data_IF_289373823343
#
_entry.id   IF_289373823343
#
_cell.length_a   1.000
_cell.length_b   1.000
_cell.length_c   1.000
_cell.angle_alpha   90.00
_cell.angle_beta   90.00
_cell.angle_gamma   90.00
#
_symmetry.space_group_name_H-M   'P 1'
#
loop_
_entity.id
_entity.type
_entity.pdbx_description
1 polymer ?
2 non-polymer ?
3 water ?
#
# COMPACT_ATOMS: atom_id res chain seq x y z
N UNK A 4 12.81 -3.59 10.50
CA UNK A 4 11.57 -2.86 10.86
C UNK A 4 10.31 -3.61 10.42
N UNK A 5 9.16 -3.01 10.69
CA UNK A 5 7.88 -3.69 10.55
C UNK A 5 7.56 -3.98 9.08
N UNK A 6 8.17 -3.23 8.14
CA UNK A 6 7.89 -3.41 6.72
C UNK A 6 9.02 -4.15 6.00
N UNK A 7 9.83 -4.93 6.74
CA UNK A 7 10.86 -5.74 6.11
C UNK A 7 10.23 -6.69 5.11
N UNK A 8 10.88 -6.82 3.95
CA UNK A 8 10.46 -7.72 2.89
C UNK A 8 9.14 -7.28 2.24
N UNK A 9 8.69 -6.04 2.52
CA UNK A 9 7.50 -5.50 1.87
C UNK A 9 7.93 -4.56 0.75
N UNK A 10 7.27 -4.70 -0.40
CA UNK A 10 7.48 -3.84 -1.55
C UNK A 10 6.12 -3.24 -1.90
N UNK A 11 6.00 -1.93 -1.70
CA UNK A 11 4.74 -1.23 -1.90
C UNK A 11 4.73 -0.52 -3.25
N UNK A 12 3.76 -0.85 -4.10
CA UNK A 12 3.39 0.02 -5.21
C UNK A 12 2.51 1.15 -4.66
N UNK A 13 2.93 2.41 -4.85
CA UNK A 13 2.17 3.55 -4.37
C UNK A 13 1.39 4.20 -5.51
N UNK A 14 0.06 4.12 -5.40
CA UNK A 14 -0.86 4.83 -6.27
C UNK A 14 -1.62 5.85 -5.43
N UNK A 15 -0.94 6.95 -5.07
CA UNK A 15 -1.47 7.93 -4.13
C UNK A 15 -1.36 9.34 -4.73
N UNK A 16 -1.68 9.45 -6.03
CA UNK A 16 -1.51 10.65 -6.82
C UNK A 16 -2.24 11.86 -6.22
N UNK A 17 -3.35 11.63 -5.51
CA UNK A 17 -4.20 12.74 -5.10
C UNK A 17 -3.94 13.16 -3.66
N UNK A 18 -3.00 12.51 -2.98
CA UNK A 18 -2.61 12.93 -1.64
C UNK A 18 -1.81 14.22 -1.75
N UNK A 19 -1.88 15.11 -0.74
CA UNK A 19 -0.95 16.24 -0.66
C UNK A 19 0.50 15.76 -0.70
N UNK A 20 1.39 16.59 -1.27
CA UNK A 20 2.77 16.18 -1.49
C UNK A 20 3.42 15.78 -0.17
N UNK A 21 3.13 16.52 0.91
CA UNK A 21 3.73 16.28 2.21
C UNK A 21 3.37 14.88 2.72
N UNK A 22 2.15 14.42 2.43
CA UNK A 22 1.69 13.10 2.85
C UNK A 22 2.31 12.00 1.99
N UNK A 23 2.44 12.24 0.68
CA UNK A 23 3.12 11.29 -0.18
C UNK A 23 4.54 11.04 0.33
N UNK A 24 5.25 12.13 0.65
CA UNK A 24 6.62 12.05 1.12
C UNK A 24 6.68 11.27 2.43
N UNK A 25 5.72 11.54 3.33
CA UNK A 25 5.70 10.91 4.63
C UNK A 25 5.41 9.42 4.52
N UNK A 26 4.53 9.02 3.59
CA UNK A 26 4.26 7.62 3.33
C UNK A 26 5.56 6.94 2.91
N UNK A 27 6.29 7.57 1.99
CA UNK A 27 7.56 7.04 1.49
C UNK A 27 8.59 6.90 2.61
N UNK A 28 8.76 7.95 3.42
CA UNK A 28 9.78 7.91 4.47
C UNK A 28 9.37 6.93 5.57
N UNK A 29 8.06 6.82 5.87
CA UNK A 29 7.59 5.84 6.83
C UNK A 29 7.92 4.43 6.36
N UNK A 30 7.75 4.18 5.05
CA UNK A 30 8.04 2.88 4.48
C UNK A 30 9.55 2.61 4.54
N UNK A 31 10.36 3.55 4.04
CA UNK A 31 11.79 3.31 3.93
C UNK A 31 12.45 3.21 5.31
N UNK A 32 12.03 4.06 6.26
CA UNK A 32 12.65 4.09 7.58
C UNK A 32 12.32 2.83 8.38
N UNK A 33 11.33 2.05 7.94
CA UNK A 33 10.88 0.87 8.67
C UNK A 33 11.07 -0.39 7.83
N UNK A 34 12.08 -0.39 6.95
CA UNK A 34 12.59 -1.61 6.34
C UNK A 34 11.94 -1.96 5.01
N UNK A 35 11.03 -1.12 4.53
CA UNK A 35 10.28 -1.43 3.32
C UNK A 35 10.90 -0.80 2.08
N UNK A 36 10.38 -1.18 0.91
CA UNK A 36 10.72 -0.53 -0.35
C UNK A 36 9.43 -0.11 -1.04
N UNK A 37 9.53 0.85 -1.96
CA UNK A 37 8.35 1.29 -2.67
C UNK A 37 8.71 1.55 -4.13
N UNK A 38 7.67 1.50 -4.97
CA UNK A 38 7.75 1.78 -6.38
C UNK A 38 6.46 2.49 -6.78
N UNK A 39 6.49 3.19 -7.92
CA UNK A 39 5.28 3.81 -8.43
C UNK A 39 4.64 2.90 -9.47
N UNK A 40 5.34 1.81 -9.84
CA UNK A 40 4.88 0.89 -10.86
C UNK A 40 4.43 -0.42 -10.20
N UNK A 41 3.36 -1.03 -10.74
CA UNK A 41 2.89 -2.33 -10.28
C UNK A 41 3.59 -3.43 -11.07
N UNK A 42 4.27 -4.33 -10.37
CA UNK A 42 4.94 -5.46 -11.01
C UNK A 42 4.81 -6.70 -10.12
N UNK A 43 5.19 -7.89 -10.62
CA UNK A 43 5.06 -9.13 -9.84
C UNK A 43 5.76 -9.14 -8.48
N UNK A 44 6.79 -8.29 -8.29
CA UNK A 44 7.55 -8.29 -7.04
C UNK A 44 6.85 -7.49 -5.95
N UNK A 45 5.86 -6.65 -6.31
CA UNK A 45 5.11 -5.89 -5.31
C UNK A 45 4.40 -6.87 -4.36
N UNK A 46 4.49 -6.60 -3.06
CA UNK A 46 3.75 -7.36 -2.05
C UNK A 46 2.43 -6.66 -1.71
N UNK A 47 2.44 -5.32 -1.85
CA UNK A 47 1.32 -4.47 -1.48
C UNK A 47 1.13 -3.40 -2.56
N UNK A 48 -0.11 -2.93 -2.70
CA UNK A 48 -0.38 -1.72 -3.46
C UNK A 48 -1.24 -0.82 -2.58
N UNK A 49 -0.77 0.42 -2.42
CA UNK A 49 -1.42 1.42 -1.59
C UNK A 49 -2.16 2.37 -2.52
N UNK A 50 -3.46 2.51 -2.26
CA UNK A 50 -4.37 3.25 -3.13
C UNK A 50 -5.11 4.30 -2.31
N UNK A 51 -4.90 5.59 -2.64
CA UNK A 51 -5.69 6.63 -2.01
C UNK A 51 -7.12 6.56 -2.55
N UNK A 52 -8.03 7.32 -1.92
CA UNK A 52 -9.46 7.21 -2.19
C UNK A 52 -9.79 7.50 -3.66
N UNK A 53 -9.09 8.46 -4.28
CA UNK A 53 -9.46 8.93 -5.60
C UNK A 53 -8.76 8.15 -6.71
N UNK A 54 -7.82 7.25 -6.37
CA UNK A 54 -7.18 6.41 -7.38
C UNK A 54 -7.98 5.12 -7.56
N UNK A 55 -8.01 4.59 -8.79
CA UNK A 55 -8.70 3.34 -9.10
C UNK A 55 -7.77 2.44 -9.90
N UNK A 56 -8.12 1.16 -9.97
CA UNK A 56 -7.33 0.15 -10.65
C UNK A 56 -8.13 -0.40 -11.82
N UNK A 57 -7.45 -0.60 -12.95
CA UNK A 57 -8.04 -1.23 -14.12
C UNK A 57 -8.22 -2.72 -13.86
N UNK A 58 -9.01 -3.37 -14.73
CA UNK A 58 -9.19 -4.81 -14.66
C UNK A 58 -7.85 -5.50 -14.90
N UNK A 59 -7.02 -4.92 -15.79
CA UNK A 59 -5.70 -5.47 -16.05
C UNK A 59 -4.89 -5.50 -14.75
N UNK A 60 -4.88 -4.37 -14.04
CA UNK A 60 -4.13 -4.26 -12.80
C UNK A 60 -4.68 -5.24 -11.76
N UNK A 61 -6.01 -5.31 -11.65
CA UNK A 61 -6.65 -6.19 -10.69
C UNK A 61 -6.29 -7.65 -10.98
N UNK A 62 -6.23 -8.03 -12.26
CA UNK A 62 -5.82 -9.36 -12.68
C UNK A 62 -4.38 -9.64 -12.25
N UNK A 63 -3.50 -8.66 -12.44
CA UNK A 63 -2.11 -8.79 -12.05
C UNK A 63 -2.01 -8.99 -10.54
N UNK A 64 -2.80 -8.21 -9.79
CA UNK A 64 -2.81 -8.24 -8.34
C UNK A 64 -3.23 -9.62 -7.83
N UNK A 65 -4.29 -10.18 -8.44
CA UNK A 65 -4.80 -11.49 -8.08
C UNK A 65 -3.74 -12.55 -8.35
N UNK A 66 -3.22 -12.54 -9.58
CA UNK A 66 -2.21 -13.49 -10.03
C UNK A 66 -0.98 -13.48 -9.13
N UNK A 67 -0.56 -12.31 -8.65
CA UNK A 67 0.71 -12.20 -7.95
C UNK A 67 0.51 -12.07 -6.44
N UNK A 68 -0.73 -12.25 -5.97
CA UNK A 68 -1.05 -12.22 -4.55
C UNK A 68 -0.64 -10.90 -3.89
N UNK A 69 -0.91 -9.78 -4.58
CA UNK A 69 -0.60 -8.47 -4.03
C UNK A 69 -1.75 -8.05 -3.10
N UNK A 70 -1.40 -7.51 -1.93
CA UNK A 70 -2.36 -6.98 -0.97
C UNK A 70 -2.74 -5.54 -1.32
N UNK A 71 -4.03 -5.28 -1.55
CA UNK A 71 -4.51 -3.92 -1.79
C UNK A 71 -4.85 -3.28 -0.45
N UNK A 72 -4.29 -2.09 -0.19
CA UNK A 72 -4.50 -1.39 1.07
C UNK A 72 -4.64 0.12 0.83
N UNK A 73 -5.19 0.81 1.83
CA UNK A 73 -5.26 2.27 1.83
C UNK A 73 -4.06 2.83 2.61
N UNK A 74 -3.82 4.16 2.57
CA UNK A 74 -2.75 4.76 3.36
C UNK A 74 -2.81 4.49 4.86
N UNK A 75 -4.02 4.32 5.39
CA UNK A 75 -4.21 4.09 6.82
C UNK A 75 -3.47 2.84 7.28
N UNK A 76 -3.32 1.86 6.38
CA UNK A 76 -2.56 0.66 6.71
C UNK A 76 -1.15 1.04 7.15
N UNK A 77 -0.50 1.96 6.41
CA UNK A 77 0.82 2.45 6.76
C UNK A 77 0.77 3.30 8.02
N UNK A 78 -0.11 4.31 8.05
CA UNK A 78 -0.17 5.24 9.18
C UNK A 78 -0.40 4.49 10.49
N UNK A 79 -1.37 3.57 10.48
CA UNK A 79 -1.79 2.87 11.68
C UNK A 79 -0.70 1.88 12.12
N UNK A 80 -0.12 1.15 11.17
CA UNK A 80 0.94 0.19 11.50
C UNK A 80 2.12 0.93 12.18
N UNK A 81 2.48 2.08 11.62
CA UNK A 81 3.53 2.92 12.18
C UNK A 81 3.16 3.36 13.61
N UNK A 82 1.92 3.82 13.78
CA UNK A 82 1.45 4.32 15.06
C UNK A 82 1.47 3.21 16.11
N UNK A 83 1.05 2.00 15.70
CA UNK A 83 0.95 0.88 16.62
C UNK A 83 2.29 0.16 16.76
N UNK A 84 3.27 0.54 15.92
CA UNK A 84 4.61 -0.04 15.96
C UNK A 84 4.54 -1.54 15.68
N UNK A 85 3.62 -1.91 14.78
CA UNK A 85 3.33 -3.30 14.50
C UNK A 85 2.62 -3.39 13.15
N UNK A 86 3.09 -4.32 12.31
CA UNK A 86 2.44 -4.57 11.03
C UNK A 86 1.03 -5.10 11.32
N UNK A 87 0.01 -4.39 10.84
CA UNK A 87 -1.38 -4.71 11.13
C UNK A 87 -1.93 -5.70 10.11
N UNK A 88 -3.21 -6.05 10.29
CA UNK A 88 -3.91 -6.98 9.42
C UNK A 88 -4.34 -6.24 8.16
N UNK A 89 -3.62 -6.48 7.07
CA UNK A 89 -3.82 -5.74 5.83
C UNK A 89 -5.22 -5.99 5.26
N UNK A 90 -5.85 -7.11 5.64
CA UNK A 90 -7.18 -7.44 5.17
C UNK A 90 -8.24 -6.46 5.69
N UNK A 91 -7.96 -5.73 6.77
CA UNK A 91 -8.89 -4.74 7.29
C UNK A 91 -8.74 -3.38 6.62
N UNK A 92 -7.84 -3.25 5.63
CA UNK A 92 -7.55 -1.96 5.01
C UNK A 92 -7.71 -2.01 3.49
N UNK A 93 -8.56 -2.89 2.99
CA UNK A 93 -8.63 -3.15 1.56
C UNK A 93 -9.76 -2.34 0.94
N UNK A 94 -9.47 -1.30 0.12
CA UNK A 94 -10.54 -0.55 -0.53
C UNK A 94 -11.39 -1.38 -1.50
N UNK A 95 -10.81 -2.46 -2.06
CA UNK A 95 -11.53 -3.30 -3.01
C UNK A 95 -12.15 -4.53 -2.35
N UNK A 96 -12.22 -4.54 -1.01
CA UNK A 96 -12.89 -5.62 -0.31
C UNK A 96 -14.32 -5.78 -0.82
N UNK A 97 -15.06 -4.69 -1.15
CA UNK A 97 -16.42 -4.82 -1.68
C UNK A 97 -16.54 -5.62 -2.97
N UNK A 98 -15.43 -5.74 -3.71
CA UNK A 98 -15.38 -6.54 -4.93
C UNK A 98 -14.79 -7.92 -4.67
N UNK A 99 -14.33 -8.17 -3.43
CA UNK A 99 -13.68 -9.42 -3.03
C UNK A 99 -12.37 -9.60 -3.79
N UNK A 100 -11.55 -8.54 -3.83
CA UNK A 100 -10.27 -8.56 -4.51
C UNK A 100 -9.18 -8.14 -3.51
X LIG B 1 -11.02 -1.52 -17.19
X LIG B 1 -10.34 -2.17 -16.11
X LIG B 1 -11.67 -0.34 -16.69
X LIG B 1 -10.07 -1.17 -18.21
X LIG B 1 -12.01 -2.42 -17.74
#
# INVERSE_FOLDING_TARGET
MVMGIFANCIFCLKVKYLPQQQKKKLQTDIKENGGKFSFSLNPQCTHIILDNADVLSQYQLNSIQKNHVHIANPDFIWKSIREKRLLDVKNYDPYKPLDI
SO4 S O1 O2 O3 O4
#
